data_IF_637554448827
#
_entry.id   IF_637554448827
#
_cell.length_a   1.000
_cell.length_b   1.000
_cell.length_c   1.000
_cell.angle_alpha   90.00
_cell.angle_beta   90.00
_cell.angle_gamma   90.00
#
_symmetry.space_group_name_H-M   'P 1'
#
loop_
_entity.id
_entity.type
_entity.pdbx_description
1 polymer ?
#
# COMPACT_ATOMS: atom_id res chain seq x y z
N UNK A 1 6.27 21.44 10.84
CA UNK A 1 6.55 21.50 9.05
C UNK A 1 8.12 21.44 8.84
N UNK A 2 9.17 21.76 9.26
CA UNK A 2 10.79 21.40 9.05
C UNK A 2 11.07 19.94 9.42
N UNK A 3 10.65 19.02 9.92
CA UNK A 3 10.66 17.74 10.34
C UNK A 3 9.85 16.88 9.58
N UNK A 4 8.64 17.48 8.93
CA UNK A 4 7.83 16.36 8.34
C UNK A 4 7.66 16.30 7.29
N UNK A 5 8.07 17.34 6.26
CA UNK A 5 8.82 16.90 5.00
C UNK A 5 10.21 16.09 4.96
N UNK A 6 11.42 16.15 5.42
CA UNK A 6 12.02 15.21 4.99
C UNK A 6 11.86 13.72 5.80
N UNK A 7 11.19 13.96 7.04
CA UNK A 7 10.82 12.31 7.52
C UNK A 7 9.67 11.33 6.48
N UNK A 8 8.63 12.52 5.51
CA UNK A 8 7.92 11.78 4.45
C UNK A 8 8.62 11.59 3.27
N UNK A 9 9.62 12.11 3.07
CA UNK A 9 10.75 11.91 1.81
C UNK A 9 11.50 10.69 2.30
N UNK A 10 12.11 10.63 3.77
CA UNK A 10 12.95 8.92 3.51
C UNK A 10 11.85 8.33 4.07
N UNK A 11 10.43 8.41 4.46
CA UNK A 11 9.75 7.09 4.72
C UNK A 11 9.33 6.87 3.26
N UNK A 12 8.97 7.89 2.29
CA UNK A 12 8.59 7.16 0.47
C UNK A 12 9.68 6.38 0.28
N UNK A 13 10.79 7.06 0.35
CA UNK A 13 11.84 6.25 -0.14
C UNK A 13 12.29 5.21 0.11
N UNK A 14 12.05 4.98 1.76
CA UNK A 14 12.05 3.43 2.41
C UNK A 14 11.21 2.72 1.86
N UNK A 15 9.91 2.94 1.40
CA UNK A 15 8.59 2.63 0.82
C UNK A 15 8.63 2.10 -0.41
N UNK A 16 9.29 2.64 -1.51
CA UNK A 16 10.02 2.73 -2.54
C UNK A 16 10.94 0.98 -2.50
N UNK A 17 11.49 0.97 -1.86
CA UNK A 17 12.61 0.56 -1.73
C UNK A 17 12.26 -1.04 -1.30
N UNK A 18 11.17 -0.94 -0.41
CA UNK A 18 10.62 -1.84 -0.14
C UNK A 18 9.56 -2.93 -1.04
N UNK A 19 8.92 -2.02 -1.89
CA UNK A 19 7.96 -2.22 -3.09
C UNK A 19 9.17 -2.96 -3.83
N UNK A 20 10.38 -2.43 -4.31
CA UNK A 20 11.31 -2.82 -5.21
C UNK A 20 11.81 -4.38 -4.87
N UNK A 21 11.95 -3.91 -3.58
CA UNK A 21 12.72 -5.73 -3.01
C UNK A 21 11.65 -6.67 -2.62
N UNK A 22 10.56 -6.48 -2.75
CA UNK A 22 9.31 -7.28 -2.60
C UNK A 22 9.10 -8.10 -4.28
N UNK A 23 9.51 -7.00 -5.37
CA UNK A 23 9.18 -7.51 -6.51
C UNK A 23 10.39 -8.51 -7.00
N UNK A 24 11.28 -8.28 -6.59
CA UNK A 24 12.36 -9.32 -6.58
C UNK A 24 12.25 -10.58 -6.28
N UNK A 25 11.09 -11.07 -5.49
CA UNK A 25 10.41 -12.27 -5.42
C UNK A 25 10.37 -13.33 -6.64
N UNK A 26 9.90 -12.57 -7.46
CA UNK A 26 9.38 -13.05 -8.85
C UNK A 26 8.24 -13.82 -9.31
N UNK A 27 7.48 -12.79 -8.23
CA UNK A 27 5.84 -13.06 -8.56
C UNK A 27 5.28 -12.41 -9.71
N UNK A 28 4.48 -13.18 -10.24
CA UNK A 28 3.73 -11.92 -11.21
C UNK A 28 3.38 -10.94 -11.11
N UNK A 29 3.15 -10.04 -11.53
CA UNK A 29 2.72 -8.15 -11.55
C UNK A 29 1.64 -8.51 -10.79
N UNK A 30 0.40 -8.78 -10.98
CA UNK A 30 -0.64 -8.88 -9.84
C UNK A 30 -0.68 -9.38 -9.05
N UNK A 31 0.49 -10.25 -8.59
CA UNK A 31 0.41 -11.10 -7.20
C UNK A 31 0.93 -10.10 -6.61
N UNK A 32 2.10 -9.56 -7.08
CA UNK A 32 3.14 -8.63 -6.24
C UNK A 32 2.36 -7.50 -5.88
N UNK A 33 1.61 -6.77 -6.97
CA UNK A 33 0.65 -5.79 -6.58
C UNK A 33 -0.36 -5.62 -5.51
N UNK A 34 -0.84 -6.68 -5.48
CA UNK A 34 -1.76 -6.97 -4.27
C UNK A 34 -1.29 -7.30 -2.62
N UNK A 35 0.09 -7.92 -2.69
CA UNK A 35 0.69 -8.12 -1.51
C UNK A 35 1.59 -6.55 -1.32
N UNK A 36 1.99 -5.82 -2.03
CA UNK A 36 2.20 -4.59 -1.32
C UNK A 36 1.29 -3.85 -1.15
N UNK A 37 0.59 -3.89 -1.67
CA UNK A 37 -0.88 -2.79 -1.28
C UNK A 37 -1.55 -3.27 0.11
N UNK A 38 -1.50 -4.63 0.24
CA UNK A 38 -1.93 -5.22 0.64
C UNK A 38 -1.74 -5.11 2.68
N UNK A 39 -0.13 -5.40 2.11
CA UNK A 39 0.99 -5.01 3.70
C UNK A 39 1.21 -3.37 3.60
N UNK A 40 0.65 -2.62 3.02
CA UNK A 40 0.76 -1.13 3.39
C UNK A 40 -0.41 -0.94 3.88
N UNK A 41 -1.72 -1.31 3.70
CA UNK A 41 -3.12 -1.09 3.98
C UNK A 41 -3.22 -1.99 5.47
N UNK A 42 -2.00 -2.55 5.67
CA UNK A 42 -1.95 -3.51 7.10
C UNK A 42 -1.13 -2.24 7.96
N UNK A 43 -0.05 -2.08 7.15
CA UNK A 43 0.71 -1.01 8.08
C UNK A 43 -0.15 0.11 8.43
N UNK A 44 -0.66 0.78 7.41
CA UNK A 44 -1.56 1.86 8.00
C UNK A 44 -2.45 1.45 8.63
N UNK A 45 -3.02 0.76 8.57
CA UNK A 45 -4.52 0.36 9.96
C UNK A 45 -3.29 0.31 11.78
N UNK A 46 -1.94 -0.17 11.43
CA UNK A 46 -1.48 -0.40 13.00
C UNK A 46 -0.74 1.39 12.92
N UNK A 47 -0.37 2.12 12.24
CA UNK A 47 -0.09 3.38 12.23
C UNK A 47 -0.78 4.38 12.86
N UNK A 48 -2.22 4.09 12.45
CA UNK A 48 -3.17 4.96 12.61
C UNK A 48 -3.83 5.10 14.15
N UNK A 49 -4.21 3.62 14.41
CA UNK A 49 -4.62 2.97 16.02
C UNK A 49 -3.22 3.48 17.01
N UNK A 50 -2.16 3.46 16.37
CA UNK A 50 -0.97 3.43 17.68
C UNK A 50 -0.15 4.58 17.48
N UNK A 51 -0.52 6.14 16.87
CA UNK A 51 -0.23 7.45 17.10
C UNK A 51 -1.68 8.17 16.15
N UNK A 52 -2.65 8.64 17.40
CA UNK A 52 -3.78 8.97 16.96
C UNK A 52 -3.64 10.61 16.23
N UNK A 53 -2.36 11.17 17.09
CA UNK A 53 -1.93 12.36 16.58
C UNK A 53 -1.54 12.84 14.95
N UNK A 54 -2.88 13.33 14.72
CA UNK A 54 -2.44 13.58 12.96
C UNK A 54 -1.23 14.18 12.22
N UNK A 55 -0.97 15.06 13.30
CA UNK A 55 0.50 15.72 12.53
C UNK A 55 1.72 15.38 13.05
N UNK A 56 2.10 14.11 13.45
CA UNK A 56 2.70 13.47 14.29
C UNK A 56 4.05 13.28 13.12
N UNK A 57 5.17 13.28 13.05
CA UNK A 57 6.25 13.53 12.25
C UNK A 57 6.27 12.09 12.43
N UNK A 58 6.55 11.08 13.38
CA UNK A 58 6.30 9.73 13.01
C UNK A 58 5.53 9.13 12.12
N UNK A 59 4.09 9.62 12.56
CA UNK A 59 2.79 9.17 11.76
C UNK A 59 2.84 9.82 10.32
N UNK A 60 3.35 10.61 9.98
CA UNK A 60 3.41 11.12 8.43
C UNK A 60 4.26 10.37 7.77
N UNK A 61 5.63 10.12 8.57
CA UNK A 61 6.30 9.23 7.50
C UNK A 61 6.46 7.95 7.65
N UNK A 62 5.57 7.41 8.30
CA UNK A 62 5.26 5.90 8.16
C UNK A 62 4.20 5.99 7.37
N UNK A 63 2.84 6.68 7.55
CA UNK A 63 1.73 6.20 6.95
C UNK A 63 1.88 7.23 5.57
N UNK A 64 2.22 8.44 5.16
CA UNK A 64 2.23 9.29 4.03
C UNK A 64 3.44 8.59 3.34
N UNK A 65 4.55 8.33 4.03
CA UNK A 65 6.13 8.04 3.41
C UNK A 65 5.88 6.70 3.32
N UNK A 66 6.03 5.87 4.01
CA UNK A 66 6.48 4.54 3.97
C UNK A 66 5.35 4.28 3.25
N UNK A 67 4.13 3.51 3.73
CA UNK A 67 2.96 3.51 3.07
C UNK A 67 2.66 3.51 1.64
N UNK A 68 2.93 5.17 1.43
CA UNK A 68 2.67 6.08 0.20
C UNK A 68 3.46 5.28 -0.74
N UNK A 69 4.61 4.95 -0.02
CA UNK A 69 5.74 4.98 -1.68
C UNK A 69 5.89 3.21 -1.61
N UNK A 70 5.24 2.16 -0.51
CA UNK A 70 5.36 0.89 -1.03
C UNK A 70 3.90 0.51 -1.71
N UNK A 71 2.78 1.32 -1.57
CA UNK A 71 1.46 0.76 -2.63
C UNK A 71 1.21 1.73 -3.50
N UNK A 72 1.01 1.27 -4.37
CA UNK A 72 0.55 1.76 -5.71
C UNK A 72 -0.77 1.66 -6.21
N UNK A 73 -1.56 2.49 -6.11
CA UNK A 73 -2.90 2.80 -7.42
C UNK A 73 -2.53 2.65 -8.57
N UNK A 74 -1.29 3.17 -9.46
CA UNK A 74 -1.31 3.27 -11.24
C UNK A 74 -0.84 1.53 -11.09
N UNK A 75 -0.31 1.19 -10.33
CA UNK A 75 0.35 -0.74 -10.74
C UNK A 75 -1.57 -1.10 -10.86
N UNK A 76 -2.16 -0.74 -9.64
CA UNK A 76 -3.73 -1.45 -9.66
C UNK A 76 -4.42 -0.76 -11.25
N UNK A 77 -4.38 0.08 -11.99
CA UNK A 77 -5.06 0.69 -13.00
C UNK A 77 -4.52 0.36 -13.95
N UNK A 78 -3.14 0.16 -14.11
CA UNK A 78 -2.55 -0.81 -15.15
C UNK A 78 -2.84 -2.44 -15.60
N UNK A 79 -3.05 -3.25 -14.46
CA UNK A 79 -3.44 -4.45 -14.92
C UNK A 79 -4.76 -4.42 -14.90
N UNK A 80 -5.36 -3.49 -14.54
CA UNK A 80 -6.95 -3.43 -14.64
C UNK A 80 -7.09 -3.14 -16.45
N UNK A 81 -6.42 -2.39 -17.04
CA UNK A 81 -6.49 -2.09 -18.25
C UNK A 81 -5.78 -2.94 -19.01
N UNK A 82 -5.03 -3.72 -18.66
CA UNK A 82 -4.47 -5.01 -19.20
C UNK A 82 -5.50 -5.97 -19.41
N UNK A 83 -6.37 -5.77 -18.00
CA UNK A 83 -7.48 -7.01 -18.29
C UNK A 83 -8.13 -6.35 -19.25
N UNK A 84 -8.72 -5.55 -19.26
CA UNK A 84 -9.62 -5.09 -20.22
C UNK A 84 -9.24 -4.88 -21.35
N UNK A 85 -8.58 -4.83 -22.14
CA UNK A 85 -7.82 -4.56 -23.37
C UNK A 85 -7.88 -5.68 -23.66
N UNK A 86 -7.45 -7.07 -23.40
CA UNK A 86 -7.40 -8.35 -23.83
C UNK A 86 -9.17 -8.85 -23.72
N UNK A 87 -9.56 -7.89 -23.19
CA UNK A 87 -11.10 -8.79 -23.13
C UNK A 87 -11.53 -9.45 -21.88
N UNK A 88 -11.07 -9.69 -20.68
CA UNK A 88 -10.83 -10.15 -19.61
C UNK A 88 -11.72 -9.66 -18.52
N UNK A 89 -12.69 -9.02 -18.82
CA UNK A 89 -13.50 -8.57 -18.31
C UNK A 89 -13.87 -8.78 -16.53
N UNK A 90 -13.95 -10.21 -16.71
CA UNK A 90 -14.13 -10.88 -15.64
C UNK A 90 -13.12 -10.81 -14.38
N UNK A 91 -11.88 -11.13 -15.24
CA UNK A 91 -10.78 -11.14 -14.11
C UNK A 91 -10.10 -9.63 -13.99
N UNK A 92 -10.50 -8.46 -14.37
CA UNK A 92 -10.15 -7.48 -14.37
C UNK A 92 -10.88 -6.64 -13.11
N UNK A 93 -12.73 -7.01 -13.02
CA UNK A 93 -13.61 -6.80 -12.14
C UNK A 93 -12.65 -7.74 -10.56
N UNK A 94 -12.26 -9.05 -10.90
CA UNK A 94 -11.86 -9.64 -9.75
C UNK A 94 -11.23 -8.86 -8.88
N UNK A 95 -9.78 -8.70 -9.48
CA UNK A 95 -8.77 -8.32 -9.07
C UNK A 95 -8.73 -6.67 -8.68
N UNK A 96 -10.18 -6.16 -8.98
CA UNK A 96 -10.58 -4.78 -8.57
C UNK A 96 -11.12 -4.84 -7.06
N UNK A 97 -12.18 -6.01 -7.06
CA UNK A 97 -13.15 -6.08 -6.02
C UNK A 97 -11.92 -7.60 -4.95
N UNK A 98 -10.66 -7.90 -5.49
CA UNK A 98 -10.27 -8.34 -4.20
C UNK A 98 -8.71 -7.97 -3.94
N UNK A 99 -8.85 -6.71 -4.48
CA UNK A 99 -7.54 -5.72 -3.80
C UNK A 99 -8.42 -4.71 -3.19
N UNK A 100 -9.41 -4.22 -3.48
CA UNK A 100 -10.21 -3.33 -2.51
C UNK A 100 -10.50 -4.23 -1.50
N UNK A 101 -11.07 -5.86 -1.08
CA UNK A 101 -11.22 -6.22 0.15
C UNK A 101 -10.33 -6.23 0.25
N UNK A 102 -9.22 -7.35 0.33
CA UNK A 102 -7.80 -7.39 0.75
C UNK A 102 -7.51 -5.95 1.26
N UNK A 103 -7.21 -5.01 1.10
CA UNK A 103 -6.92 -3.83 1.45
C UNK A 103 -7.60 -3.50 2.31
N UNK A 104 -9.13 -3.65 2.81
CA UNK A 104 -9.92 -2.62 3.91
C UNK A 104 -9.49 -3.93 5.16
N UNK A 105 -9.85 -5.30 4.48
CA UNK A 105 -9.60 -5.94 6.11
C UNK A 105 -8.26 -5.93 6.52
N UNK A 106 -7.21 -5.81 5.42
CA UNK A 106 -5.92 -5.56 6.02
C UNK A 106 -5.68 -4.22 6.77
N UNK A 107 -5.99 -3.28 6.66
CA UNK A 107 -6.45 -1.93 7.08
C UNK A 107 -7.42 -2.01 8.11
N UNK A 108 -8.49 -2.54 8.59
CA UNK A 108 -9.13 -2.60 9.85
C UNK A 108 -8.45 -3.76 10.80
N UNK A 109 -7.46 -4.78 10.17
CA UNK A 109 -6.60 -6.02 11.24
C UNK A 109 -5.79 -5.12 11.65
N UNK A 110 -4.58 -3.97 10.76
CA UNK A 110 -4.17 -3.87 11.56
C UNK A 110 -4.39 -2.60 12.59
N UNK A 111 -5.74 -2.11 12.35
CA UNK A 111 -6.49 -0.98 13.45
C UNK A 111 -6.81 -1.87 14.80
N UNK A 112 -6.90 -3.05 14.56
CA UNK A 112 -7.13 -3.85 15.81
C UNK A 112 -6.40 -4.42 16.62
N UNK A 113 -4.52 -4.11 16.22
CA UNK A 113 -3.68 -5.12 16.61
C UNK A 113 -3.37 -4.15 18.02
N UNK A 114 -3.14 -4.54 19.06
CA UNK A 114 -3.01 -3.79 20.65
C UNK A 114 -1.85 -3.20 20.76
N UNK A 115 -2.00 -1.55 20.94
CA UNK A 115 -0.76 -1.09 20.99
C UNK A 115 -0.10 -1.43 21.96
#
# INVERSE_FOLDING_TARGET
MDRVVPAVLAGGAAGAAGRWAIGEFGWSSATNLLVVNTIGCFVLGIVIAALPEREHPIRLALGVGVCGGLTTFSGLAVELAVRLDAGDVGEAVAMGMLSLGLGLVAFLGGRAVPA
#
